data_IF_367759526263
#
_entry.id   IF_367759526263
#
_cell.length_a   1.000
_cell.length_b   1.000
_cell.length_c   1.000
_cell.angle_alpha   90.00
_cell.angle_beta   90.00
_cell.angle_gamma   90.00
#
_symmetry.space_group_name_H-M   'P 1'
#
loop_
_entity.id
_entity.type
_entity.pdbx_description
1 polymer ?
#
# COMPACT_ATOMS: atom_id res chain seq x y z
N UNK A 1 -30.72 -11.68 -15.06
CA UNK A 1 -29.91 -12.32 -13.95
C UNK A 1 -29.51 -12.79 -13.95
N UNK A 2 -28.27 -13.87 -14.43
CA UNK A 2 -27.99 -15.53 -14.30
C UNK A 2 -28.24 -15.67 -12.87
N UNK A 3 -28.32 -16.75 -12.61
CA UNK A 3 -28.29 -17.59 -11.23
C UNK A 3 -26.57 -17.88 -10.97
N UNK A 4 -25.58 -18.05 -12.02
CA UNK A 4 -24.13 -17.87 -11.56
C UNK A 4 -23.71 -16.67 -11.05
N UNK A 5 -24.10 -15.77 -11.74
CA UNK A 5 -23.64 -14.22 -10.59
C UNK A 5 -23.98 -14.69 -9.40
N UNK A 6 -25.14 -14.96 -9.10
CA UNK A 6 -25.66 -14.75 -7.81
C UNK A 6 -24.88 -16.03 -7.00
N UNK A 7 -24.59 -17.28 -7.39
CA UNK A 7 -23.83 -18.35 -6.68
C UNK A 7 -22.03 -17.65 -6.50
N UNK A 8 -21.38 -16.84 -6.87
CA UNK A 8 -20.04 -15.67 -7.35
C UNK A 8 -20.36 -15.08 -6.34
N UNK A 9 -21.19 -14.91 -6.17
CA UNK A 9 -21.91 -13.68 -5.22
C UNK A 9 -21.71 -14.62 -3.41
N UNK A 10 -22.46 -15.28 -3.43
CA UNK A 10 -22.80 -16.40 -2.03
C UNK A 10 -21.37 -17.09 -1.93
N UNK A 11 -20.45 -16.97 -2.51
CA UNK A 11 -18.75 -17.71 -2.68
C UNK A 11 -17.76 -16.61 -2.17
N UNK A 12 -18.54 -15.11 -2.39
CA UNK A 12 -17.25 -14.29 -1.51
C UNK A 12 -16.93 -13.43 -2.65
N UNK A 13 -17.06 -13.70 -3.92
CA UNK A 13 -16.65 -12.77 -5.11
C UNK A 13 -17.51 -11.50 -5.40
N UNK A 14 -17.26 -10.20 -5.21
CA UNK A 14 -17.53 -9.14 -5.94
C UNK A 14 -17.99 -9.23 -7.29
N UNK A 15 -19.22 -8.72 -7.58
CA UNK A 15 -19.35 -8.72 -9.36
C UNK A 15 -18.43 -7.91 -10.35
N UNK A 16 -18.29 -8.59 -10.93
CA UNK A 16 -17.45 -7.61 -12.54
C UNK A 16 -18.34 -6.54 -13.23
N UNK A 17 -18.68 -5.33 -12.51
CA UNK A 17 -18.51 -4.31 -13.21
C UNK A 17 -18.08 -3.24 -12.74
N UNK A 18 -16.75 -3.72 -12.64
CA UNK A 18 -15.74 -2.66 -12.29
C UNK A 18 -14.51 -3.12 -13.27
N UNK A 19 -14.44 -2.76 -14.55
CA UNK A 19 -13.75 -2.36 -15.02
C UNK A 19 -12.54 -1.20 -14.82
N UNK A 20 -12.08 -2.05 -13.74
CA UNK A 20 -10.80 -1.24 -13.17
C UNK A 20 -9.58 -0.58 -13.99
N UNK A 21 -9.93 0.76 -14.63
CA UNK A 21 -9.50 1.10 -15.55
C UNK A 21 -8.11 1.35 -15.36
N UNK A 22 -7.41 0.82 -15.13
CA UNK A 22 -5.73 0.54 -14.85
C UNK A 22 -4.86 1.35 -16.07
N UNK A 23 -4.21 2.37 -16.33
CA UNK A 23 -3.96 2.98 -17.38
C UNK A 23 -2.03 2.37 -17.00
N UNK A 24 -1.88 0.63 -16.87
CA UNK A 24 -0.35 0.57 -16.40
C UNK A 24 0.85 0.64 -17.66
N UNK A 25 1.18 1.86 -17.16
CA UNK A 25 2.88 1.61 -17.04
C UNK A 25 3.27 1.62 -15.68
N UNK A 26 3.24 0.66 -15.36
CA UNK A 26 3.41 -0.13 -13.70
C UNK A 26 4.95 -0.74 -13.91
N UNK A 27 5.64 0.15 -12.67
CA UNK A 27 6.75 -0.67 -11.80
C UNK A 27 6.03 -0.23 -10.45
N UNK A 28 6.43 -1.01 -9.30
CA UNK A 28 6.27 -0.98 -8.11
C UNK A 28 6.37 0.74 -7.39
N UNK A 29 7.08 1.57 -7.97
CA UNK A 29 7.18 2.34 -8.23
C UNK A 29 6.20 3.08 -7.89
N UNK A 30 5.45 3.30 -6.98
CA UNK A 30 4.09 4.40 -6.43
C UNK A 30 3.19 5.74 -7.55
N UNK A 31 2.60 5.14 -8.03
CA UNK A 31 2.23 6.05 -9.22
C UNK A 31 2.08 7.48 -8.26
N UNK A 32 2.47 8.44 -8.93
CA UNK A 32 2.11 10.09 -8.44
C UNK A 32 0.63 10.22 -8.84
N UNK A 33 -0.69 10.62 -7.53
CA UNK A 33 -1.80 11.43 -8.05
C UNK A 33 -1.46 12.02 -9.44
N UNK A 34 -2.30 12.27 -9.95
CA UNK A 34 -3.06 13.58 -10.81
C UNK A 34 -2.60 14.72 -9.99
N UNK A 35 -3.55 14.47 -8.61
CA UNK A 35 -3.40 16.01 -7.90
C UNK A 35 -3.21 15.51 -6.29
N UNK A 36 -2.46 16.06 -5.74
CA UNK A 36 -1.99 16.13 -4.27
C UNK A 36 -3.03 15.90 -3.02
N UNK A 37 -3.40 15.11 -2.60
CA UNK A 37 -4.69 15.03 -1.29
C UNK A 37 -4.68 16.09 -1.23
N UNK A 38 -5.47 16.56 -0.18
CA UNK A 38 -5.76 17.82 0.57
C UNK A 38 -5.36 17.79 1.78
N UNK A 39 -5.00 18.72 2.12
CA UNK A 39 -4.22 19.52 3.20
C UNK A 39 -4.90 18.96 4.65
N UNK A 40 -6.08 19.10 4.72
CA UNK A 40 -6.86 19.27 5.61
C UNK A 40 -7.98 18.49 5.21
N UNK A 41 -8.12 17.27 5.24
CA UNK A 41 -9.81 16.09 4.66
C UNK A 41 -10.74 16.48 5.65
N UNK A 42 -10.80 16.76 6.78
CA UNK A 42 -11.54 16.78 7.59
C UNK A 42 -12.38 16.60 7.79
N UNK A 43 -12.94 18.27 7.55
CA UNK A 43 -14.49 18.26 7.21
C UNK A 43 -15.29 16.94 6.08
N UNK A 44 -14.55 16.57 4.80
CA UNK A 44 -15.04 15.83 3.63
C UNK A 44 -15.12 14.48 4.58
N UNK A 45 -14.00 13.64 5.49
CA UNK A 45 -14.34 12.96 5.96
C UNK A 45 -15.36 12.86 7.00
N UNK A 46 -15.56 13.60 8.17
CA UNK A 46 -16.83 14.04 8.72
C UNK A 46 -18.32 13.79 7.71
N UNK A 47 -18.14 14.56 6.86
CA UNK A 47 -19.69 14.67 6.32
C UNK A 47 -19.49 13.09 5.22
N UNK A 48 -18.37 12.09 4.84
CA UNK A 48 -18.60 10.77 4.55
C UNK A 48 -19.48 9.75 5.88
N UNK A 49 -19.09 10.34 6.88
CA UNK A 49 -19.23 9.31 8.23
C UNK A 49 -20.46 9.83 8.62
N UNK A 50 -20.70 10.82 8.43
CA UNK A 50 -22.36 11.50 9.06
C UNK A 50 -23.43 11.09 7.40
N UNK A 51 -22.95 10.85 6.47
CA UNK A 51 -23.88 9.94 5.48
C UNK A 51 -23.92 8.98 5.74
N UNK A 52 -22.56 8.20 5.68
CA UNK A 52 -22.71 6.48 6.22
C UNK A 52 -23.58 6.45 7.03
N UNK A 53 -23.93 7.28 8.38
CA UNK A 53 -25.32 7.02 9.16
C UNK A 53 -26.60 6.91 8.97
N UNK A 54 -27.08 7.42 7.48
CA UNK A 54 -28.06 7.35 7.15
C UNK A 54 -27.93 6.12 5.55
N UNK A 55 -27.16 6.01 4.83
CA UNK A 55 -27.17 4.83 4.09
C UNK A 55 -26.53 3.45 5.06
N UNK A 56 -26.18 3.40 5.72
CA UNK A 56 -25.70 2.18 6.37
C UNK A 56 -26.80 1.24 6.66
N UNK A 57 -28.38 1.45 6.95
CA UNK A 57 -29.55 0.63 6.66
C UNK A 57 -30.04 -0.04 5.37
N UNK A 58 -29.74 0.74 4.40
CA UNK A 58 -29.58 0.60 3.03
C UNK A 58 -29.48 -0.85 3.04
N UNK A 59 -28.43 -1.05 3.04
CA UNK A 59 -26.74 -2.40 3.45
C UNK A 59 -27.28 -3.14 4.30
N UNK A 60 -27.79 -3.37 4.71
CA UNK A 60 -28.29 -4.61 6.08
C UNK A 60 -28.53 -6.26 5.05
N UNK A 61 -28.73 -6.24 3.94
CA UNK A 61 -29.00 -7.10 3.05
C UNK A 61 -28.16 -7.54 2.03
N UNK A 62 -27.19 -6.75 2.01
CA UNK A 62 -26.17 -7.02 1.13
C UNK A 62 -25.65 -8.45 0.57
N UNK A 63 -25.84 -8.88 1.49
CA UNK A 63 -25.33 -10.66 1.43
C UNK A 63 -26.37 -11.35 0.36
N UNK A 64 -27.47 -10.38 0.23
CA UNK A 64 -28.37 -11.36 -0.44
C UNK A 64 -29.04 -10.10 -1.47
N UNK A 65 -28.78 -8.70 -1.29
CA UNK A 65 -29.20 -8.03 -2.29
C UNK A 65 -28.77 -6.99 -2.88
N UNK A 66 -28.00 -6.81 -4.06
CA UNK A 66 -26.95 -5.90 -4.27
C UNK A 66 -27.81 -4.53 -3.58
N UNK A 67 -26.46 -3.35 -3.69
CA UNK A 67 -26.90 -2.39 -3.09
C UNK A 67 -27.89 -1.33 -4.69
N UNK A 68 -28.99 0.00 -3.80
CA UNK A 68 -29.34 0.34 -4.91
C UNK A 68 -28.39 1.17 -5.61
N UNK A 69 -28.87 1.96 -6.54
CA UNK A 69 -28.01 2.72 -7.21
C UNK A 69 -27.76 4.67 -7.36
N UNK A 70 -28.67 4.21 -6.35
CA UNK A 70 -28.65 5.92 -5.07
C UNK A 70 -27.15 5.57 -3.97
N UNK A 71 -27.20 4.53 -3.30
CA UNK A 71 -26.26 4.38 -2.59
C UNK A 71 -24.98 4.18 -3.24
N UNK A 72 -24.67 3.78 -4.21
CA UNK A 72 -23.66 3.77 -5.11
C UNK A 72 -23.18 4.71 -5.36
N UNK A 73 -23.95 5.32 -5.75
CA UNK A 73 -23.56 6.96 -6.21
C UNK A 73 -23.13 7.77 -5.31
N UNK A 74 -24.20 7.64 -4.28
CA UNK A 74 -23.29 8.07 -3.07
C UNK A 74 -22.04 7.93 -2.60
N UNK A 75 -21.24 6.87 -2.80
CA UNK A 75 -20.10 6.20 -2.73
C UNK A 75 -19.00 7.35 -3.35
N UNK A 76 -19.65 6.97 -4.42
CA UNK A 76 -18.61 7.49 -5.34
C UNK A 76 -18.38 9.44 -5.31
N UNK A 77 -19.88 9.63 -5.19
CA UNK A 77 -20.27 11.40 -4.74
C UNK A 77 -19.16 11.97 -3.45
N UNK A 78 -19.08 10.84 -2.38
CA UNK A 78 -18.04 11.24 -1.37
C UNK A 78 -17.06 11.32 -1.15
N UNK A 79 -16.26 10.17 -2.50
CA UNK A 79 -15.41 9.81 -2.30
C UNK A 79 -14.51 10.63 -3.24
N UNK A 80 -15.37 10.95 -4.18
CA UNK A 80 -14.78 11.69 -5.21
C UNK A 80 -14.45 13.42 -4.66
N UNK A 81 -15.51 13.62 -3.67
CA UNK A 81 -15.13 14.74 -2.82
C UNK A 81 -13.79 14.58 -1.90
N UNK A 82 -13.54 13.63 -1.28
CA UNK A 82 -12.08 13.25 -0.72
C UNK A 82 -11.02 13.37 -1.97
N UNK A 83 -10.91 12.59 -2.42
CA UNK A 83 -10.14 12.62 -4.01
C UNK A 83 -10.70 11.40 -4.91
N UNK A 84 -10.69 12.11 -5.96
CA UNK A 84 -11.19 11.28 -7.16
C UNK A 84 -10.47 9.55 -7.79
N UNK A 85 -9.48 9.83 -6.95
CA UNK A 85 -8.07 8.78 -7.64
C UNK A 85 -8.30 7.34 -6.25
N UNK A 86 -9.14 7.83 -5.31
CA UNK A 86 -9.76 6.32 -4.67
C UNK A 86 -10.23 5.23 -4.80
N UNK A 87 -10.44 4.17 -4.64
CA UNK A 87 -11.15 3.34 -5.47
C UNK A 87 -11.79 2.63 -3.97
N UNK A 88 -13.22 1.89 -4.39
CA UNK A 88 -13.85 1.26 -3.01
C UNK A 88 -14.67 0.06 -2.94
N UNK A 89 -14.93 -0.64 -2.09
CA UNK A 89 -15.23 -1.89 -2.84
C UNK A 89 -16.06 -2.74 -1.32
N UNK A 90 -17.36 -3.10 -1.32
CA UNK A 90 -18.01 -3.43 -0.15
C UNK A 90 -18.12 -4.58 -0.43
N UNK A 91 -17.96 -5.76 0.54
CA UNK A 91 -18.28 -7.04 0.55
C UNK A 91 -18.31 -7.58 1.41
N UNK A 92 -18.44 -9.29 2.05
CA UNK A 92 -18.12 -9.67 3.27
C UNK A 92 -16.91 -9.55 3.66
N UNK A 93 -17.19 -8.89 5.17
CA UNK A 93 -15.81 -8.85 6.06
C UNK A 93 -15.04 -9.97 6.65
N UNK A 94 -13.86 -9.96 7.20
CA UNK A 94 -13.03 -10.55 7.51
C UNK A 94 -13.41 -11.24 8.90
N UNK A 95 -13.31 -10.27 10.07
CA UNK A 95 -14.29 -10.81 11.13
C UNK A 95 -15.68 -10.05 11.33
N UNK A 96 -16.36 -9.55 10.45
CA UNK A 96 -17.34 -9.03 10.56
C UNK A 96 -18.50 -9.24 9.48
N UNK A 97 -19.88 -9.19 9.78
CA UNK A 97 -20.72 -9.52 8.57
C UNK A 97 -20.18 -9.09 7.35
N UNK A 98 -20.14 -7.56 7.14
CA UNK A 98 -19.91 -6.65 6.20
C UNK A 98 -18.39 -5.89 6.08
N UNK A 99 -17.61 -5.74 5.16
CA UNK A 99 -16.89 -4.60 5.16
C UNK A 99 -17.04 -3.53 4.27
N UNK A 100 -16.45 -2.62 4.07
CA UNK A 100 -16.08 -1.17 2.86
C UNK A 100 -14.53 -1.33 3.50
N UNK A 101 -14.19 -1.07 2.18
CA UNK A 101 -13.12 -0.67 1.93
C UNK A 101 -12.34 0.13 0.95
N UNK A 102 -11.93 1.28 1.54
CA UNK A 102 -11.71 2.87 1.08
C UNK A 102 -9.95 2.42 0.54
N UNK A 103 -9.49 2.01 -0.89
CA UNK A 103 -8.01 1.96 -0.94
C UNK A 103 -7.57 3.31 -1.86
N UNK A 104 -6.11 3.73 -1.81
CA UNK A 104 -5.90 4.63 -1.89
C UNK A 104 -4.82 3.54 -3.60
N UNK A 105 -5.69 2.76 -3.82
CA UNK A 105 -5.17 2.05 -5.18
C UNK A 105 -3.65 2.12 -5.67
N UNK A 106 -2.77 1.84 -5.01
CA UNK A 106 -1.53 1.79 -4.92
C UNK A 106 -0.73 3.36 -4.87
N UNK A 107 -1.17 4.28 -4.79
CA UNK A 107 -1.53 5.57 -4.88
C UNK A 107 -0.86 6.25 -3.50
N UNK A 108 0.82 5.64 -3.18
CA UNK A 108 0.98 6.55 -1.85
C UNK A 108 0.90 7.63 -0.75
N UNK A 109 0.41 8.63 -1.95
CA UNK A 109 0.28 10.02 -1.30
C UNK A 109 -0.72 10.15 -0.82
N UNK A 110 -2.00 8.83 -1.49
CA UNK A 110 -3.26 9.26 -0.47
C UNK A 110 -3.50 7.83 0.64
N UNK A 111 -2.48 7.28 0.80
CA UNK A 111 -2.09 6.54 1.86
C UNK A 111 -2.50 7.20 3.14
N UNK A 112 -1.93 8.42 3.38
CA UNK A 112 -2.76 9.49 4.85
C UNK A 112 -4.25 9.70 4.63
N UNK A 113 -4.54 9.50 3.69
CA UNK A 113 -6.16 10.04 3.50
C UNK A 113 -7.17 8.89 3.59
N UNK A 114 -6.65 7.61 3.12
CA UNK A 114 -7.57 7.04 3.64
C UNK A 114 -7.14 6.01 5.26
N UNK A 115 -6.33 6.28 5.34
CA UNK A 115 -6.16 5.95 7.25
C UNK A 115 -6.75 6.70 7.77
N UNK A 116 -6.52 8.24 7.52
CA UNK A 116 -7.26 9.45 8.76
C UNK A 116 -9.12 9.26 8.21
N UNK A 117 -9.09 8.45 6.69
CA UNK A 117 -10.60 8.17 6.77
C UNK A 117 -11.05 6.92 7.83
N UNK A 118 -10.24 5.89 7.92
CA UNK A 118 -10.50 4.80 8.83
C UNK A 118 -10.27 5.13 10.08
N UNK A 119 -9.22 6.07 10.62
CA UNK A 119 -9.27 6.06 11.89
C UNK A 119 -10.53 7.33 12.48
N UNK A 120 -11.35 7.97 11.46
CA UNK A 120 -12.44 8.41 12.01
C UNK A 120 -14.03 7.67 11.96
N UNK A 121 -13.46 6.07 11.47
CA UNK A 121 -14.99 5.34 11.59
C UNK A 121 -15.37 5.15 12.61
N UNK A 122 -17.22 5.60 13.00
CA UNK A 122 -17.99 5.70 14.09
C UNK A 122 -17.52 4.53 14.57
N UNK A 123 -17.40 4.06 16.17
CA UNK A 123 -17.11 2.17 16.85
C UNK A 123 -18.50 1.33 16.96
N UNK A 124 -20.17 2.67 16.31
CA UNK A 124 -21.12 1.98 16.28
C UNK A 124 -21.76 0.77 15.65
N UNK A 125 -20.71 0.39 14.33
CA UNK A 125 -21.63 -0.37 13.59
C UNK A 125 -20.70 -1.73 13.54
N UNK A 126 -21.41 -2.85 14.47
CA UNK A 126 -21.01 -4.16 14.89
C UNK A 126 -21.15 -5.38 13.51
N UNK A 127 -21.95 -4.91 12.83
CA UNK A 127 -21.69 -5.57 11.37
C UNK A 127 -20.98 -5.11 10.42
N UNK A 128 -20.06 -3.79 11.00
CA UNK A 128 -19.17 -3.61 9.59
C UNK A 128 -18.10 -3.38 10.16
N UNK A 129 -16.98 -3.78 9.34
CA UNK A 129 -15.65 -3.73 9.56
C UNK A 129 -15.20 -2.03 8.24
N UNK A 130 -14.27 -1.55 8.48
CA UNK A 130 -13.61 -0.78 8.01
C UNK A 130 -12.20 -0.83 7.29
N UNK A 131 -11.57 -0.48 5.90
CA UNK A 131 -10.15 -0.52 5.49
C UNK A 131 -9.89 0.53 4.78
N UNK A 132 -8.78 0.90 4.96
CA UNK A 132 -7.79 1.76 4.58
C UNK A 132 -6.70 1.24 3.22
N UNK A 133 -6.99 -0.19 2.90
CA UNK A 133 -6.11 -0.70 1.66
C UNK A 133 -6.91 -2.18 1.84
N UNK A 134 -7.12 -2.21 0.76
CA UNK A 134 -7.62 -3.81 0.13
C UNK A 134 -6.82 -5.06 0.92
N UNK A 135 -7.83 -5.50 1.73
CA UNK A 135 -6.79 -7.05 2.62
C UNK A 135 -6.90 -7.99 1.78
N UNK A 136 -5.78 -9.19 2.03
CA UNK A 136 -6.03 -10.29 1.34
C UNK A 136 -7.18 -10.47 1.27
N UNK A 137 -7.21 -11.69 0.44
CA UNK A 137 -8.55 -12.73 0.74
C UNK A 137 -8.59 -13.39 1.90
N UNK A 138 -9.55 -14.17 2.50
CA UNK A 138 -9.69 -15.04 3.55
C UNK A 138 -9.29 -16.18 3.12
N UNK A 139 -8.52 -17.53 3.56
CA UNK A 139 -8.76 -18.64 3.72
C UNK A 139 -7.00 -18.76 2.46
N UNK A 140 -7.44 -19.67 1.89
CA UNK A 140 -6.48 -19.88 0.65
C UNK A 140 -6.72 -19.13 -0.43
N UNK A 141 -5.50 -18.69 -1.07
CA UNK A 141 -4.99 -17.88 -2.60
C UNK A 141 -5.31 -18.68 -3.65
N UNK A 142 -4.93 -20.00 -3.32
CA UNK A 142 -5.44 -20.82 -4.23
C UNK A 142 -6.68 -21.34 -4.49
N UNK A 143 -7.75 -21.12 -3.86
CA UNK A 143 -9.05 -20.94 -4.37
C UNK A 143 -9.58 -20.12 -4.46
N UNK A 144 -9.09 -18.21 -4.68
CA UNK A 144 -8.97 -17.08 -5.07
C UNK A 144 -9.58 -17.64 -6.35
N UNK A 145 -10.60 -16.78 -6.75
CA UNK A 145 -11.33 -16.78 -8.36
C UNK A 145 -11.60 -15.55 -8.67
N UNK A 146 -10.89 -15.30 -9.76
CA UNK A 146 -11.22 -13.69 -10.35
C UNK A 146 -11.79 -13.75 -11.74
N UNK A 147 -12.91 -12.95 -11.74
CA UNK A 147 -13.45 -12.40 -13.00
C UNK A 147 -13.00 -11.34 -13.67
N UNK A 148 -12.46 -11.77 -14.93
CA UNK A 148 -11.98 -10.42 -15.76
C UNK A 148 -12.26 -10.53 -16.99
N UNK A 149 -12.70 -9.33 -17.20
CA UNK A 149 -12.85 -9.62 -18.97
C UNK A 149 -14.15 -10.61 -19.56
N UNK A 150 -15.08 -11.29 -18.17
CA UNK A 150 -15.69 -12.19 -18.70
C UNK A 150 -14.97 -13.95 -19.02
N UNK A 151 -14.02 -13.87 -18.23
CA UNK A 151 -13.17 -14.91 -18.09
C UNK A 151 -13.18 -15.37 -16.72
N UNK A 152 -13.47 -16.41 -15.82
CA UNK A 152 -12.88 -16.60 -14.44
C UNK A 152 -11.83 -17.00 -14.54
N UNK A 153 -10.28 -16.89 -13.77
CA UNK A 153 -9.54 -17.09 -13.48
C UNK A 153 -9.18 -17.71 -12.31
N UNK A 154 -8.51 -19.11 -11.60
CA UNK A 154 -8.80 -19.65 -11.04
C UNK A 154 -7.22 -19.22 -10.36
N UNK A 155 -6.93 -19.02 -9.38
CA UNK A 155 -5.67 -18.90 -8.17
C UNK A 155 -5.34 -20.21 -8.20
N UNK A 156 -5.92 -21.58 -8.78
CA UNK A 156 -5.22 -22.86 -8.04
C UNK A 156 -4.49 -23.01 -9.65
N UNK A 157 -4.25 -22.42 -10.85
CA UNK A 157 -3.58 -22.97 -12.28
C UNK A 157 -2.28 -21.62 -12.31
N UNK A 158 -2.17 -20.78 -10.88
CA UNK A 158 -1.37 -19.45 -11.04
C UNK A 158 -0.32 -20.25 -10.57
N UNK A 159 1.13 -19.95 -11.73
CA UNK A 159 2.65 -20.39 -11.05
C UNK A 159 3.06 -18.63 -10.26
N UNK A 160 3.63 -19.07 -9.47
CA UNK A 160 4.65 -17.88 -8.60
C UNK A 160 6.17 -17.82 -8.90
N UNK A 161 6.78 -17.30 -9.46
CA UNK A 161 8.42 -17.42 -8.34
C UNK A 161 8.68 -16.05 -7.90
N UNK A 162 9.56 -16.28 -6.67
CA UNK A 162 10.06 -15.26 -6.00
C UNK A 162 11.08 -15.30 -6.17
N UNK A 163 11.71 -13.31 -5.92
CA UNK A 163 13.36 -13.28 -6.47
C UNK A 163 13.79 -12.55 -4.96
N UNK A 164 14.54 -12.53 -4.15
CA UNK A 164 14.63 -11.55 -3.12
C UNK A 164 15.94 -10.68 -3.68
N UNK A 165 15.85 -9.05 -3.65
CA UNK A 165 16.51 -8.13 -3.91
C UNK A 165 17.02 -7.92 -2.75
N UNK A 166 17.92 -8.13 -2.10
CA UNK A 166 18.94 -8.42 -0.96
C UNK A 166 19.21 -6.80 -0.48
N UNK A 167 19.83 -6.22 -1.42
CA UNK A 167 20.19 -4.97 -1.82
C UNK A 167 18.89 -3.58 -1.32
N UNK A 168 17.91 -4.41 -2.16
CA UNK A 168 16.89 -3.15 -2.15
C UNK A 168 15.87 -3.53 -0.83
N UNK A 169 16.07 -4.81 0.00
CA UNK A 169 15.06 -5.59 0.58
C UNK A 169 13.69 -5.65 0.26
N UNK A 170 13.45 -6.26 -0.86
CA UNK A 170 12.45 -6.46 -1.61
C UNK A 170 12.62 -7.16 -2.45
N UNK A 171 10.97 -8.40 -2.83
CA UNK A 171 11.04 -9.19 -3.40
C UNK A 171 10.45 -8.99 -4.94
N UNK A 172 11.34 -9.50 -6.49
CA UNK A 172 10.52 -9.55 -7.62
C UNK A 172 9.85 -10.84 -7.80
N UNK A 173 8.65 -10.91 -7.81
CA UNK A 173 7.57 -11.79 -8.51
C UNK A 173 7.29 -11.48 -9.83
N UNK A 174 7.29 -13.10 -10.27
CA UNK A 174 6.90 -13.49 -11.82
C UNK A 174 5.78 -14.37 -11.37
N UNK A 175 4.63 -14.07 -12.28
CA UNK A 175 3.49 -14.35 -12.39
C UNK A 175 2.77 -15.50 -13.78
N UNK A 176 2.67 -16.24 -13.67
CA UNK A 176 2.02 -16.73 -15.10
C UNK A 176 0.89 -17.76 -14.53
N UNK A 177 -0.38 -17.47 -15.54
CA UNK A 177 -2.08 -18.12 -15.67
C UNK A 177 -2.21 -18.56 -17.07
N UNK A 178 -2.39 -19.99 -17.32
CA UNK A 178 -2.86 -19.96 -18.68
C UNK A 178 -3.14 -19.13 -19.88
N UNK A 179 -4.38 -18.73 -19.21
CA UNK A 179 -4.65 -17.56 -19.74
C UNK A 179 -3.83 -16.11 -20.84
N UNK A 180 -3.08 -15.89 -19.89
CA UNK A 180 -1.89 -14.73 -20.47
C UNK A 180 -1.71 -15.17 -21.67
N UNK A 181 -1.55 -16.40 -21.81
CA UNK A 181 -0.96 -16.84 -23.69
C UNK A 181 -1.68 -15.91 -24.35
N UNK A 182 -3.14 -15.63 -24.08
CA UNK A 182 -3.83 -15.13 -25.73
C UNK A 182 -3.95 -13.43 -24.91
N UNK A 183 -3.81 -13.24 -24.22
CA UNK A 183 -4.12 -11.74 -23.31
C UNK A 183 -3.10 -10.55 -24.41
N UNK A 184 -3.89 -9.41 -24.48
CA UNK A 184 -3.25 -8.30 -24.99
C UNK A 184 -1.88 -7.93 -23.55
N UNK A 185 -0.81 -7.42 -24.00
CA UNK A 185 0.10 -7.13 -22.75
C UNK A 185 -0.41 -5.92 -21.64
N UNK A 186 -1.67 -5.54 -21.57
CA UNK A 186 -2.11 -4.75 -20.56
C UNK A 186 -2.91 -5.63 -20.07
N UNK A 187 -3.39 -6.36 -20.65
CA UNK A 187 -4.45 -7.23 -19.86
C UNK A 187 -4.02 -8.52 -19.10
N UNK A 188 -2.83 -8.70 -19.45
CA UNK A 188 -1.30 -9.51 -19.09
C UNK A 188 -1.53 -9.15 -17.47
N UNK A 189 -0.48 -7.54 -17.30
CA UNK A 189 -0.16 -7.28 -16.38
C UNK A 189 -1.07 -6.49 -15.27
N UNK A 190 -2.36 -6.29 -16.05
CA UNK A 190 -3.67 -5.93 -15.12
C UNK A 190 -4.19 -7.46 -14.40
N UNK A 191 -3.97 -8.70 -14.73
CA UNK A 191 -4.62 -9.68 -14.66
C UNK A 191 -3.16 -10.05 -13.39
N UNK A 192 -1.68 -10.07 -13.68
CA UNK A 192 -0.79 -10.59 -12.27
C UNK A 192 -0.87 -9.65 -11.53
N UNK A 193 -0.77 -8.30 -11.66
CA UNK A 193 -1.52 -7.89 -10.16
C UNK A 193 -2.71 -7.98 -9.65
N UNK A 194 -3.64 -8.17 -10.22
CA UNK A 194 -4.92 -8.03 -9.29
C UNK A 194 -4.90 -9.87 -8.63
N UNK A 195 -4.49 -10.89 -9.40
CA UNK A 195 -3.83 -12.10 -8.72
C UNK A 195 -3.48 -11.79 -7.48
N UNK A 196 -2.04 -10.66 -7.32
CA UNK A 196 -0.77 -10.96 -6.52
C UNK A 196 -1.23 -9.90 -5.24
N UNK A 197 -2.33 -9.41 -5.72
CA UNK A 197 -2.47 -8.15 -4.65
C UNK A 197 -3.92 -8.19 -4.07
N UNK A 198 -4.56 -9.23 -4.39
CA UNK A 198 -5.96 -9.55 -4.09
C UNK A 198 -5.44 -11.07 -2.83
N UNK A 199 -3.75 -11.69 -3.80
CA UNK A 199 -3.33 -12.59 -2.70
C UNK A 199 -2.68 -11.85 -1.54
N UNK A 200 -1.99 -11.09 -1.22
CA UNK A 200 -1.17 -10.39 -0.50
C UNK A 200 -2.18 -9.27 0.33
N UNK A 201 -2.69 -8.52 -0.35
CA UNK A 201 -3.40 -7.19 0.40
C UNK A 201 -2.35 -6.02 -0.68
N UNK A 202 -3.04 -4.69 -0.74
CA UNK A 202 -2.57 -4.07 -1.41
C UNK A 202 -1.20 -3.23 -0.39
N UNK A 203 -1.21 -3.59 1.04
CA UNK A 203 -0.37 -3.39 2.29
C UNK A 203 1.02 -3.70 2.07
N UNK A 204 1.18 -5.27 1.61
CA UNK A 204 1.87 -6.37 1.57
C UNK A 204 2.86 -6.17 0.31
N UNK A 205 1.67 -5.60 -0.58
CA UNK A 205 2.37 -5.75 -2.14
C UNK A 205 3.02 -4.49 -2.19
N UNK A 206 2.76 -2.93 -1.57
CA UNK A 206 3.17 -1.68 -1.55
C UNK A 206 4.57 -1.80 -0.88
N UNK A 207 4.66 -2.20 0.21
CA UNK A 207 5.52 -2.78 1.08
C UNK A 207 6.57 -3.29 0.73
N UNK A 208 6.45 -5.03 0.44
CA UNK A 208 7.27 -6.09 0.14
C UNK A 208 7.92 -6.09 -1.34
N UNK A 209 7.19 -5.47 -2.31
CA UNK A 209 7.02 -6.26 -3.63
C UNK A 209 7.90 -5.31 -4.41
N UNK A 210 8.91 -5.63 -5.65
CA UNK A 210 9.66 -4.84 -6.17
C UNK A 210 9.30 -4.67 -7.62
N UNK A 211 8.63 -5.45 -8.05
CA UNK A 211 8.70 -5.95 -9.30
C UNK A 211 7.66 -7.44 -9.40
N UNK A 212 5.92 -7.21 -10.18
CA UNK A 212 5.49 -8.25 -10.96
C UNK A 212 5.83 -8.43 -12.23
N UNK A 213 6.00 -9.47 -12.44
CA UNK A 213 6.15 -10.01 -14.44
C UNK A 213 5.19 -10.52 -14.64
N UNK A 214 4.62 -10.58 -15.89
CA UNK A 214 3.64 -11.97 -15.91
C UNK A 214 4.45 -12.62 -17.19
N UNK A 215 4.26 -13.59 -17.10
CA UNK A 215 4.57 -14.63 -18.03
C UNK A 215 3.48 -15.49 -18.95
N UNK A 216 4.07 -15.62 -20.27
CA UNK A 216 3.11 -15.55 -20.94
C UNK A 216 3.45 -17.35 -20.85
N UNK A 217 4.61 -17.89 -21.03
CA UNK A 217 4.59 -19.15 -20.79
C UNK A 217 4.82 -19.84 -19.46
N UNK A 218 4.44 -21.23 -18.92
CA UNK A 218 5.10 -22.26 -17.94
C UNK A 218 6.21 -21.16 -16.81
N UNK A 219 6.08 -21.02 -15.74
CA UNK A 219 7.40 -20.33 -15.12
C UNK A 219 8.71 -21.30 -15.51
N UNK A 220 8.70 -22.83 -15.52
CA UNK A 220 9.20 -24.26 -15.71
C UNK A 220 9.82 -23.99 -16.90
N UNK A 221 9.08 -22.95 -18.34
CA UNK A 221 9.87 -22.86 -19.20
C UNK A 221 10.78 -21.78 -19.53
N UNK A 222 10.71 -20.73 -18.24
CA UNK A 222 11.30 -19.66 -18.26
C UNK A 222 12.76 -19.55 -18.35
N UNK A 223 14.03 -19.18 -18.97
CA UNK A 223 15.12 -19.71 -18.13
C UNK A 223 15.82 -19.14 -17.60
N UNK A 224 15.30 -17.91 -17.40
CA UNK A 224 15.86 -16.48 -16.28
C UNK A 224 15.17 -17.20 -14.83
N UNK A 225 14.65 -18.29 -14.62
CA UNK A 225 13.13 -18.59 -13.66
C UNK A 225 14.11 -19.92 -13.18
N UNK A 226 14.19 -20.18 -14.07
CA UNK A 226 15.04 -22.65 -14.03
C UNK A 226 15.54 -22.30 -13.08
N UNK A 227 16.69 -21.73 -12.92
CA UNK A 227 17.85 -21.50 -11.69
C UNK A 227 17.35 -20.50 -10.42
N UNK A 228 16.38 -19.99 -10.39
CA UNK A 228 16.06 -19.48 -9.39
C UNK A 228 14.55 -20.19 -9.01
N UNK A 229 13.89 -20.92 -8.50
CA UNK A 229 12.19 -21.29 -7.94
C UNK A 229 12.63 -21.20 -6.57
N UNK A 230 11.72 -20.19 -6.15
CA UNK A 230 11.21 -19.84 -4.76
C UNK A 230 9.93 -20.19 -4.89
N UNK A 231 8.65 -20.85 -4.40
CA UNK A 231 7.65 -20.81 -4.67
C UNK A 231 6.86 -21.11 -5.76
N UNK A 232 5.18 -21.42 -5.85
CA UNK A 232 4.73 -22.38 -6.76
C UNK A 232 3.40 -22.02 -7.46
N UNK A 233 2.95 -20.98 -6.06
CA UNK A 233 1.80 -20.15 -6.37
C UNK A 233 1.57 -19.64 -5.36
N UNK A 234 0.25 -19.19 -5.42
CA UNK A 234 -0.06 -17.84 -4.52
C UNK A 234 -0.22 -17.76 -2.70
N UNK A 235 -0.18 -19.11 -2.27
CA UNK A 235 -0.14 -19.32 -0.88
C UNK A 235 1.08 -19.45 -0.44
N UNK A 236 2.13 -20.35 -1.24
CA UNK A 236 3.68 -19.76 -0.82
C UNK A 236 3.98 -18.63 -1.18
N UNK A 237 3.54 -17.85 -1.67
CA UNK A 237 3.84 -16.20 -1.84
C UNK A 237 3.47 -15.74 -1.01
N UNK A 238 2.14 -15.83 -0.40
CA UNK A 238 1.72 -15.34 1.00
C UNK A 238 2.89 -15.89 2.00
N UNK A 239 2.81 -16.72 1.53
CA UNK A 239 4.06 -17.35 2.98
C UNK A 239 5.36 -17.13 3.12
N UNK A 240 6.11 -17.08 2.05
CA UNK A 240 7.40 -16.20 1.68
C UNK A 240 7.16 -14.89 2.10
N UNK A 241 6.28 -14.16 2.09
CA UNK A 241 5.88 -12.86 2.20
C UNK A 241 5.94 -12.99 3.91
N UNK A 242 5.03 -13.44 4.35
CA UNK A 242 5.37 -13.56 5.86
C UNK A 242 6.53 -13.85 6.38
N UNK A 243 7.68 -14.59 5.86
CA UNK A 243 8.93 -14.86 6.22
C UNK A 243 9.24 -13.63 5.98
N UNK A 244 9.43 -12.80 5.17
CA UNK A 244 10.23 -11.92 5.21
C UNK A 244 9.60 -10.52 5.97
N UNK A 245 8.52 -10.23 6.27
CA UNK A 245 7.86 -9.52 7.40
C UNK A 245 8.42 -10.04 9.12
N UNK A 246 8.79 -11.10 9.42
CA UNK A 246 9.36 -11.83 10.43
C UNK A 246 10.43 -11.53 10.44
N UNK A 247 11.72 -11.49 9.32
CA UNK A 247 13.05 -11.15 9.20
C UNK A 247 13.15 -9.69 9.01
N UNK A 248 12.04 -8.98 8.99
CA UNK A 248 12.26 -7.38 8.78
C UNK A 248 12.92 -6.74 7.85
N UNK A 249 13.16 -5.60 7.94
CA UNK A 249 14.51 -4.99 7.20
C UNK A 249 15.80 -4.61 8.53
N UNK A 250 16.82 -4.99 8.40
CA UNK A 250 17.76 -5.18 9.42
C UNK A 250 18.37 -3.17 9.23
N UNK A 251 18.35 -2.96 10.18
CA UNK A 251 18.71 -1.35 10.42
C UNK A 251 20.17 -1.13 9.30
N UNK A 252 20.05 0.12 8.66
CA UNK A 252 21.07 0.32 8.01
C UNK A 252 22.39 0.46 9.12
N UNK A 253 23.74 -0.19 8.49
CA UNK A 253 24.98 0.05 9.23
C UNK A 253 25.27 0.73 9.87
N UNK A 254 25.95 1.40 11.35
CA UNK A 254 26.24 2.91 11.65
C UNK A 254 26.92 3.41 10.50
N UNK A 255 26.52 4.77 10.34
CA UNK A 255 27.14 5.38 9.72
C UNK A 255 28.78 5.71 10.12
N UNK A 256 29.28 5.25 8.42
CA UNK A 256 31.22 5.31 8.69
C UNK A 256 31.58 6.79 9.14
N UNK A 257 32.78 6.83 9.48
CA UNK A 257 33.17 8.50 10.18
C UNK A 257 33.91 9.25 8.49
N UNK A 258 33.97 8.27 7.39
CA UNK A 258 34.45 8.67 5.99
C UNK A 258 33.26 9.95 5.19
N UNK A 259 33.47 10.80 4.92
CA UNK A 259 32.87 11.47 4.04
C UNK A 259 33.41 11.61 2.39
N UNK A 260 32.83 11.70 1.48
CA UNK A 260 31.10 12.05 1.78
C UNK A 260 31.01 10.31 1.48
N UNK A 261 29.27 10.36 2.07
CA UNK A 261 28.60 9.43 1.87
C UNK A 261 27.01 9.69 2.16
N UNK A 262 26.26 8.50 1.36
CA UNK A 262 24.67 8.99 1.67
C UNK A 262 24.59 7.49 2.29
N UNK A 263 23.17 7.23 2.51
CA UNK A 263 22.73 6.15 3.61
C UNK A 263 21.08 6.34 3.30
N UNK A 264 20.75 4.96 3.00
CA UNK A 264 19.22 5.38 2.99
C UNK A 264 18.47 4.24 3.92
N UNK A 265 17.82 3.97 4.48
CA UNK A 265 17.31 3.35 5.64
C UNK A 265 15.52 2.33 5.06
N UNK A 266 16.59 1.35 4.84
CA UNK A 266 15.36 0.15 4.16
C UNK A 266 13.92 -0.09 4.62
N UNK A 267 14.23 0.60 6.24
CA UNK A 267 12.76 0.63 7.13
C UNK A 267 11.94 1.35 6.40
N UNK A 268 12.45 2.99 6.41
CA UNK A 268 11.57 3.49 5.89
C UNK A 268 10.97 3.65 4.58
N UNK A 269 9.36 2.85 5.00
CA UNK A 269 8.37 2.43 3.81
C UNK A 269 7.52 3.46 3.97
N UNK A 270 6.93 3.84 2.96
CA UNK A 270 5.36 4.39 3.40
C UNK A 270 4.20 4.20 3.78
N UNK A 271 4.27 2.82 3.04
CA UNK A 271 3.04 2.27 3.55
C UNK A 271 3.06 1.29 4.91
N UNK A 272 4.39 1.74 5.35
CA UNK A 272 3.75 1.12 7.34
C UNK A 272 3.62 2.35 8.02
N UNK A 273 3.61 3.56 7.57
CA UNK A 273 4.07 5.09 8.51
C UNK A 273 2.76 5.11 7.60
N UNK A 274 1.58 4.76 7.45
CA UNK A 274 0.48 5.77 7.03
C UNK A 274 -0.35 7.01 7.13
N UNK A 275 -0.22 7.34 8.59
CA UNK A 275 -0.17 8.94 9.33
C UNK A 275 1.33 9.64 9.06
N UNK A 276 1.98 9.14 8.30
CA UNK A 276 3.81 10.19 8.35
C UNK A 276 3.53 11.45 7.04
N UNK A 277 2.97 12.38 6.85
CA UNK A 277 2.79 12.97 5.95
C UNK A 277 4.00 14.17 5.58
N UNK A 278 4.41 14.06 6.61
CA UNK A 278 5.34 15.65 6.76
C UNK A 278 6.90 14.93 6.08
N UNK A 279 7.87 15.53 5.58
CA UNK A 279 9.12 15.52 5.62
C UNK A 279 9.79 17.01 6.48
N UNK A 280 10.78 16.15 7.21
CA UNK A 280 11.69 16.92 7.74
C UNK A 280 13.05 16.51 7.36
N UNK A 281 13.47 17.95 6.73
CA UNK A 281 15.13 17.84 6.76
C UNK A 281 15.99 18.59 8.07
N UNK A 282 17.02 18.17 8.04
CA UNK A 282 17.63 18.44 9.28
C UNK A 282 19.11 18.44 9.17
N UNK A 283 19.87 19.63 9.03
CA UNK A 283 21.43 19.52 9.03
C UNK A 283 21.77 20.65 9.88
N UNK A 284 23.08 19.31 10.41
CA UNK A 284 24.45 19.99 11.74
C UNK A 284 25.35 20.50 10.86
N UNK A 285 26.43 20.82 11.41
CA UNK A 285 27.92 20.65 11.68
C UNK A 285 28.16 19.11 11.46
N UNK A 286 29.00 18.75 11.12
CA UNK A 286 29.58 17.30 11.16
C UNK A 286 30.13 16.81 12.49
N UNK A 287 30.77 17.93 13.02
CA UNK A 287 30.90 17.36 14.45
C UNK A 287 29.88 17.29 15.46
N UNK A 288 28.66 17.91 15.34
CA UNK A 288 27.15 17.23 15.81
C UNK A 288 26.53 16.05 15.17
N UNK A 289 26.95 15.47 14.70
CA UNK A 289 26.49 14.41 14.10
C UNK A 289 26.16 13.43 14.95
N UNK A 290 26.80 13.24 16.30
CA UNK A 290 27.13 12.30 17.46
C UNK A 290 25.82 13.00 18.26
N UNK A 291 25.45 13.81 18.58
CA UNK A 291 24.65 14.80 19.06
C UNK A 291 23.01 14.35 18.57
N UNK A 292 23.07 15.18 17.19
CA UNK A 292 21.62 14.27 16.22
C UNK A 292 21.43 13.26 16.04
N UNK A 293 22.53 11.93 16.23
CA UNK A 293 22.02 10.44 15.80
C UNK A 293 21.43 10.21 17.48
N UNK A 294 22.00 11.02 18.65
CA UNK A 294 21.44 10.17 19.65
C UNK A 294 20.04 10.69 20.24
N UNK A 295 19.75 12.08 19.66
CA UNK A 295 18.48 12.51 19.36
C UNK A 295 17.39 11.39 18.60
N UNK A 296 17.76 11.67 17.43
CA UNK A 296 17.09 10.67 16.72
C UNK A 296 17.17 9.32 16.96
N UNK A 297 17.66 8.30 18.25
CA UNK A 297 17.19 7.16 18.55
C UNK A 297 17.06 7.60 19.68
N UNK A 298 16.30 8.49 19.94
CA UNK A 298 15.61 8.88 21.37
C UNK A 298 13.91 8.71 21.17
N UNK A 299 13.69 9.26 19.61
CA UNK A 299 12.48 9.83 19.34
C UNK A 299 11.53 8.31 18.82
N UNK A 300 11.48 7.26 19.51
CA UNK A 300 10.62 6.46 19.25
C UNK A 300 9.24 6.52 18.94
N UNK A 301 8.67 5.49 17.61
CA UNK A 301 7.50 5.79 17.28
C UNK A 301 6.77 7.22 16.73
N UNK A 302 7.65 8.15 16.81
CA UNK A 302 7.30 9.70 16.17
C UNK A 302 7.82 10.05 14.66
N UNK A 303 8.66 9.58 14.46
CA UNK A 303 9.61 9.78 13.22
C UNK A 303 9.79 8.17 12.39
N UNK A 304 10.19 8.39 11.31
CA UNK A 304 10.91 7.47 11.14
C UNK A 304 12.34 7.95 9.76
N UNK A 305 13.38 7.74 10.15
CA UNK A 305 14.72 8.44 9.03
C UNK A 305 14.85 7.35 8.06
N UNK A 306 14.77 8.11 7.01
CA UNK A 306 14.69 7.84 5.35
C UNK A 306 16.22 8.00 4.55
N UNK A 307 16.78 9.18 4.82
CA UNK A 307 18.27 9.12 4.18
C UNK A 307 18.88 9.69 5.20
N UNK A 308 19.90 9.64 5.52
CA UNK A 308 21.55 10.21 5.76
C UNK A 308 22.35 10.30 4.96
N UNK A 309 22.64 11.86 4.84
CA UNK A 309 24.02 11.76 3.84
C UNK A 309 25.39 13.16 4.54
N UNK A 310 26.53 12.13 4.68
CA UNK A 310 27.02 12.85 4.83
C UNK A 310 28.78 13.33 4.32
N UNK A 311 29.00 14.83 4.55
CA UNK A 311 29.87 15.55 3.69
C UNK A 311 31.02 15.97 5.08
N UNK A 312 32.35 16.49 4.53
CA UNK A 312 33.09 17.11 5.31
C UNK A 312 33.36 18.22 6.25
N UNK A 313 31.81 18.91 6.10
CA UNK A 313 31.70 20.20 6.77
C UNK A 313 30.19 20.10 7.28
N UNK A 314 29.31 19.02 6.96
CA UNK A 314 27.87 18.70 7.04
C UNK A 314 27.69 17.51 7.40
N UNK A 315 26.25 17.45 8.56
CA UNK A 315 25.83 15.78 8.41
C UNK A 315 24.17 16.27 7.98
N UNK A 316 23.68 15.42 6.80
CA UNK A 316 22.11 16.00 6.94
C UNK A 316 21.35 14.86 7.10
N UNK A 317 20.14 14.63 7.79
CA UNK A 317 19.14 14.02 7.95
C UNK A 317 17.40 14.10 7.09
N UNK A 318 16.82 13.52 6.35
CA UNK A 318 15.43 13.26 5.57
C UNK A 318 14.58 12.56 6.62
N UNK A 319 14.20 12.46 7.25
CA UNK A 319 13.10 11.99 7.89
C UNK A 319 11.37 12.12 7.54
N UNK A 320 10.48 11.70 8.00
CA UNK A 320 9.78 11.44 7.73
C UNK A 320 8.11 11.23 9.60
N UNK A 321 7.30 12.38 10.05
CA UNK A 321 6.86 12.06 11.12
C UNK A 321 5.25 12.48 10.56
N UNK A 322 4.45 12.26 11.53
CA UNK A 322 3.40 12.92 11.76
C UNK A 322 2.83 14.37 12.24
N UNK A 323 4.19 14.94 12.91
CA UNK A 323 3.99 15.82 13.64
C UNK A 323 5.37 16.64 13.66
N UNK A 324 5.79 17.59 12.16
CA UNK A 324 7.09 17.90 11.91
C UNK A 324 7.52 19.32 12.96
N UNK A 325 6.20 20.18 13.76
CA UNK A 325 6.82 21.04 14.81
C UNK A 325 7.28 20.43 15.93
N UNK A 326 6.75 19.30 16.47
CA UNK A 326 7.25 18.68 17.53
C UNK A 326 8.51 18.03 17.76
N UNK A 327 8.84 17.96 15.38
CA UNK A 327 10.18 17.43 15.52
C UNK A 327 11.05 18.35 15.74
N UNK A 328 10.80 19.65 15.51
CA UNK A 328 11.82 20.63 14.87
C UNK A 328 11.78 21.53 15.89
N UNK A 329 11.10 21.96 16.93
CA UNK A 329 11.03 22.01 18.31
C UNK A 329 11.95 21.40 19.58
N UNK A 330 11.78 19.68 19.14
CA UNK A 330 12.53 18.99 19.72
C UNK A 330 14.18 18.50 19.64
N UNK A 331 14.34 18.82 18.11
CA UNK A 331 15.97 19.04 17.51
C UNK A 331 16.29 19.82 18.06
N UNK A 332 15.80 21.43 17.42
CA UNK A 332 16.34 22.68 17.91
C UNK A 332 17.15 22.83 19.43
N UNK A 333 15.75 22.23 20.30
CA UNK A 333 16.34 22.15 22.14
C UNK A 333 17.13 21.32 22.27
N UNK A 334 17.45 20.41 21.47
CA UNK A 334 18.61 19.40 21.83
C UNK A 334 20.08 19.64 21.09
N UNK A 335 19.59 20.10 19.83
CA UNK A 335 21.21 20.19 19.13
C UNK A 335 21.56 21.66 18.20
N UNK A 336 21.90 22.74 19.06
CA UNK A 336 21.97 23.97 19.19
C UNK A 336 22.24 24.67 17.57
N UNK A 337 21.67 25.33 16.87
CA UNK A 337 22.30 25.54 15.89
C UNK A 337 21.90 24.44 14.40
N UNK A 338 21.23 23.71 14.85
CA UNK A 338 20.72 22.52 13.72
C UNK A 338 19.75 23.60 12.82
N UNK A 339 19.56 23.35 11.24
CA UNK A 339 18.83 24.01 10.58
C UNK A 339 17.47 22.88 10.07
N UNK A 340 16.74 23.30 10.29
CA UNK A 340 15.11 22.27 10.25
C UNK A 340 14.53 22.75 9.48
N UNK A 341 13.99 22.22 8.18
CA UNK A 341 12.88 22.68 7.49
C UNK A 341 12.13 21.51 7.49
N UNK A 342 10.59 21.88 7.16
CA UNK A 342 9.62 21.07 7.19
C UNK A 342 8.71 21.00 5.84
N UNK A 343 8.26 20.29 5.37
CA UNK A 343 7.22 20.61 3.96
C UNK A 343 6.11 18.89 4.09
N UNK A 344 5.07 19.02 4.09
CA UNK A 344 4.09 18.39 3.29
C UNK A 344 4.51 17.66 2.36
N UNK A 345 4.61 16.28 2.52
CA UNK A 345 5.50 15.55 1.35
C UNK A 345 4.83 14.04 1.58
N UNK A 346 3.53 13.92 1.79
CA UNK A 346 2.51 12.72 1.94
C UNK A 346 2.86 11.61 0.82
N UNK A 347 3.22 11.95 -0.20
CA UNK A 347 3.99 10.50 -0.91
C UNK A 347 5.33 10.50 -0.82
N UNK A 348 6.15 10.32 -0.03
CA UNK A 348 7.39 10.35 0.17
C UNK A 348 8.61 10.88 -0.94
N UNK A 349 8.21 12.03 -1.50
CA UNK A 349 9.23 12.25 -2.62
C UNK A 349 10.27 13.05 -2.36
N UNK A 350 10.26 13.50 -1.49
CA UNK A 350 11.57 14.68 -0.94
C UNK A 350 12.24 14.09 -0.22
N UNK A 351 12.78 12.86 0.49
CA UNK A 351 14.21 12.86 1.16
C UNK A 351 15.12 11.91 0.04
N UNK A 352 16.50 12.63 0.41
CA UNK A 352 17.72 12.35 -0.33
C UNK A 352 17.57 13.32 -1.35
N UNK A 353 16.53 14.66 -1.92
CA UNK A 353 16.91 15.50 -2.74
C UNK A 353 17.60 16.78 -2.69
#
# INVERSE_FOLDING_TARGET
>A
MDILDFIARLLGRPPAHEVVHHDLGWTPALRKPKRPPPADPSEAIAAFWTWWGEAASALDHLDTEPPSQEVLRGFDERLAALHRELAWEMGPGIEKKHALTVSPDGVSALRSLTAAWKAAAPVGYDDWEFHDARPAVVGSAVALELETAGTVVSGRDVEVAVFDDEQKHRLDVWVHHPEMGGMSRRNRWSLAFLLVDAALGEERVATWLRTITPSTRPLAEVPEIREHLVVRNLDGLRARVSLRELQGDAAPPPMGDTAPSLQVDPRARRWRFPAFDTWVRIEVESHKRVSLEQVLAGGDAQWVTAVRLQTPSRYRVDLYTADGAAVSAAIQAAVPGAVVESQRDPGWGLAGR
#
